data_IF_979541454171
#
_entry.id   IF_979541454171
#
_cell.length_a   1.000
_cell.length_b   1.000
_cell.length_c   1.000
_cell.angle_alpha   90.00
_cell.angle_beta   90.00
_cell.angle_gamma   90.00
#
_symmetry.space_group_name_H-M   'P 1'
#
loop_
_entity.id
_entity.type
_entity.pdbx_description
1 polymer ?
#
# COMPACT_ATOMS: atom_id res chain seq x y z
N UNK A 1 -45.49 32.17 10.07
CA UNK A 1 -44.81 31.05 10.53
C UNK A 1 -43.97 30.49 9.43
N UNK A 2 -42.72 30.73 9.43
CA UNK A 2 -41.49 30.26 8.69
C UNK A 2 -41.20 28.80 8.61
N UNK A 3 -41.29 27.89 8.11
CA UNK A 3 -40.89 26.65 7.52
C UNK A 3 -39.87 26.35 7.98
N UNK A 4 -39.92 25.55 8.95
CA UNK A 4 -38.06 24.96 9.41
C UNK A 4 -37.63 23.80 8.63
N UNK A 5 -37.44 23.94 7.59
CA UNK A 5 -36.78 22.87 6.35
C UNK A 5 -35.59 23.03 5.42
N UNK A 6 -34.47 24.14 5.83
CA UNK A 6 -33.43 24.40 5.10
C UNK A 6 -31.85 24.50 6.20
N UNK A 7 -32.39 23.84 7.13
CA UNK A 7 -30.78 24.23 8.12
C UNK A 7 -30.43 22.76 8.33
N UNK A 8 -30.70 22.02 7.97
CA UNK A 8 -30.52 20.82 8.62
C UNK A 8 -29.07 19.89 7.40
N UNK A 9 -28.95 20.73 6.28
CA UNK A 9 -27.88 20.06 5.03
C UNK A 9 -26.41 20.45 5.68
N UNK A 10 -25.98 21.18 6.28
CA UNK A 10 -24.78 21.67 6.67
C UNK A 10 -23.83 21.68 8.09
N UNK A 11 -24.43 20.52 8.78
CA UNK A 11 -23.48 20.15 10.18
C UNK A 11 -23.49 18.56 10.11
N UNK A 12 -22.99 17.80 8.67
CA UNK A 12 -22.20 16.53 8.96
C UNK A 12 -20.51 16.26 7.82
N UNK A 13 -19.74 17.21 8.72
CA UNK A 13 -18.32 17.44 7.94
C UNK A 13 -17.72 17.80 9.55
N UNK A 14 -17.91 16.97 10.62
CA UNK A 14 -16.97 16.86 11.91
C UNK A 14 -15.92 15.73 11.44
N UNK A 15 -14.94 15.58 10.29
CA UNK A 15 -13.85 14.91 11.05
C UNK A 15 -13.95 14.41 12.15
N UNK A 16 -13.74 13.26 12.15
CA UNK A 16 -13.52 12.29 13.80
C UNK A 16 -12.40 12.78 14.28
N UNK A 17 -12.01 13.34 15.50
CA UNK A 17 -10.93 13.74 15.87
C UNK A 17 -9.54 12.47 16.24
N UNK A 18 -10.39 11.17 15.79
CA UNK A 18 -9.70 10.18 15.74
C UNK A 18 -10.00 9.05 14.82
N UNK A 19 -9.02 9.34 13.55
CA UNK A 19 -8.96 7.95 12.87
C UNK A 19 -8.47 6.44 13.20
N UNK A 20 -8.54 5.68 12.98
CA UNK A 20 -7.91 4.22 13.14
C UNK A 20 -8.34 2.94 12.47
N UNK A 21 -7.82 3.63 11.11
CA UNK A 21 -7.83 2.40 10.02
C UNK A 21 -7.55 1.02 10.08
N UNK A 22 -7.30 0.36 11.29
CA UNK A 22 -7.18 -1.23 11.51
C UNK A 22 -8.52 -1.39 12.10
N UNK A 23 -9.54 -0.40 12.81
CA UNK A 23 -10.61 -0.91 13.16
C UNK A 23 -11.66 -0.77 12.05
N UNK A 24 -11.32 -0.01 10.76
CA UNK A 24 -12.18 -0.18 9.89
C UNK A 24 -11.83 -1.04 8.61
N UNK A 25 -10.91 -1.91 9.32
CA UNK A 25 -10.01 -3.21 8.46
C UNK A 25 -9.03 -2.51 7.21
N UNK A 26 -8.52 -1.81 7.07
CA UNK A 26 -7.78 -1.46 6.19
C UNK A 26 -6.42 -2.17 6.07
N UNK A 27 -5.99 -2.72 7.16
CA UNK A 27 -4.66 -2.55 7.69
C UNK A 27 -4.62 -4.51 8.06
N UNK A 28 -3.74 -5.16 7.39
CA UNK A 28 -3.27 -6.45 7.79
C UNK A 28 -2.40 -6.92 8.77
N UNK A 29 -2.40 -7.92 9.23
CA UNK A 29 -1.71 -8.48 10.53
C UNK A 29 -0.04 -7.77 10.37
N UNK A 30 0.44 -7.57 11.58
CA UNK A 30 2.09 -6.76 11.41
C UNK A 30 2.77 -7.98 10.91
N UNK A 31 3.34 -7.60 10.20
CA UNK A 31 4.76 -8.40 9.53
C UNK A 31 6.04 -7.88 10.46
N UNK A 32 7.22 -9.08 9.94
CA UNK A 32 8.78 -8.38 10.12
C UNK A 32 9.62 -8.75 9.10
N UNK A 33 10.46 -7.17 8.56
CA UNK A 33 11.51 -7.59 7.70
C UNK A 33 12.35 -8.09 7.66
N UNK A 34 12.99 -8.75 8.98
CA UNK A 34 13.96 -8.97 9.87
C UNK A 34 15.53 -8.59 9.48
N UNK A 35 16.41 -8.92 9.33
CA UNK A 35 17.96 -8.11 8.97
C UNK A 35 17.93 -7.22 7.85
N UNK A 36 16.92 -6.99 6.86
CA UNK A 36 17.33 -6.85 5.33
C UNK A 36 16.64 -4.93 5.53
N UNK A 37 16.88 -4.56 5.02
CA UNK A 37 16.81 -3.21 5.15
C UNK A 37 16.05 -2.56 3.98
N UNK A 38 14.27 -3.95 3.72
CA UNK A 38 13.56 -3.53 3.36
C UNK A 38 11.98 -2.91 3.66
N UNK A 39 11.87 -1.61 5.07
CA UNK A 39 11.21 -1.02 5.44
C UNK A 39 10.50 -0.62 4.48
N UNK A 40 10.88 0.10 3.36
CA UNK A 40 10.32 0.65 1.96
C UNK A 40 9.08 -0.13 1.45
N UNK A 41 9.64 -1.31 1.07
CA UNK A 41 8.83 -2.18 0.82
C UNK A 41 7.76 -2.38 1.37
N UNK A 42 7.78 -2.77 2.74
CA UNK A 42 6.70 -3.35 3.84
C UNK A 42 5.97 -1.48 4.12
N UNK A 43 6.50 -0.49 3.95
CA UNK A 43 5.75 0.82 3.47
C UNK A 43 4.88 0.92 2.71
N UNK A 44 5.23 0.29 1.22
CA UNK A 44 4.69 0.25 0.08
C UNK A 44 3.70 -0.33 0.22
N UNK A 45 3.68 -2.05 0.19
CA UNK A 45 2.31 -2.80 0.78
C UNK A 45 1.69 -2.39 1.70
N UNK A 46 2.01 -2.11 3.08
CA UNK A 46 1.02 -1.30 3.77
C UNK A 46 0.03 -0.48 3.07
N UNK A 47 0.51 0.83 2.77
CA UNK A 47 -0.12 1.49 1.93
C UNK A 47 -1.39 1.26 0.69
N UNK A 48 -0.60 0.37 0.03
CA UNK A 48 -1.36 -0.46 -1.20
C UNK A 48 -2.33 -1.31 -1.08
N UNK A 49 -2.10 -1.74 -0.01
CA UNK A 49 -3.19 -2.99 1.00
C UNK A 49 -4.58 -2.13 1.72
N UNK A 50 -4.30 -1.10 2.10
CA UNK A 50 -5.40 -0.37 2.60
C UNK A 50 -6.25 0.81 1.16
N UNK A 51 -5.24 0.75 0.04
CA UNK A 51 -6.29 1.31 -0.96
C UNK A 51 -6.82 0.54 -1.51
N UNK A 52 -6.30 -0.82 -1.52
CA UNK A 52 -6.78 -2.10 -2.57
C UNK A 52 -8.16 -2.22 -1.50
N UNK A 53 -7.84 -2.19 -0.22
CA UNK A 53 -9.36 -2.31 0.41
C UNK A 53 -10.47 -1.43 0.42
N UNK A 54 -9.79 -0.09 0.47
CA UNK A 54 -10.83 1.37 -0.06
C UNK A 54 -11.81 0.55 -1.36
N UNK A 55 -10.88 0.30 -2.13
CA UNK A 55 -11.70 0.33 -3.88
C UNK A 55 -12.38 -1.33 -4.14
N UNK A 56 -12.14 -2.18 -3.42
CA UNK A 56 -12.00 -3.68 -3.15
C UNK A 56 -13.47 -4.58 -2.53
N UNK A 57 -13.30 -3.62 -1.45
CA UNK A 57 -13.51 -3.91 -0.29
C UNK A 57 -12.76 -5.68 0.21
N UNK A 58 -11.99 -5.87 -0.07
CA UNK A 58 -11.24 -7.47 0.51
C UNK A 58 -9.67 -6.84 0.61
N UNK A 59 -9.38 -7.13 1.98
CA UNK A 59 -8.53 -7.08 2.40
C UNK A 59 -6.93 -8.39 2.18
N UNK A 60 -6.39 -8.14 1.11
CA UNK A 60 -4.90 -8.62 0.45
C UNK A 60 -3.99 -8.27 0.77
N UNK A 61 -2.99 -9.68 1.75
CA UNK A 61 -1.60 -8.89 1.95
C UNK A 61 -0.86 -9.03 0.57
N UNK A 62 -0.22 -7.89 0.44
CA UNK A 62 0.68 -8.04 -0.73
C UNK A 62 2.03 -8.24 -0.77
N UNK A 63 3.08 -8.60 -1.87
CA UNK A 63 4.58 -9.55 -1.50
C UNK A 63 5.43 -8.43 -1.66
N UNK A 64 5.88 -8.26 -0.29
CA UNK A 64 7.33 -7.16 -0.20
C UNK A 64 8.75 -7.99 -0.82
N UNK A 65 8.47 -9.29 -0.66
CA UNK A 65 9.33 -9.65 -1.39
C UNK A 65 9.35 -9.77 -3.31
N UNK A 66 8.20 -9.66 -3.62
CA UNK A 66 8.04 -9.35 -4.94
C UNK A 66 8.88 -7.71 -5.23
N UNK A 67 8.40 -6.61 -4.25
CA UNK A 67 9.41 -5.01 -4.56
C UNK A 67 10.40 -5.50 -4.56
N UNK A 68 11.00 -6.48 -3.44
CA UNK A 68 12.50 -6.72 -2.95
C UNK A 68 13.19 -7.20 -4.26
N UNK A 69 12.89 -8.24 -4.71
CA UNK A 69 13.58 -8.68 -5.81
C UNK A 69 13.42 -8.17 -7.17
N UNK A 70 12.34 -7.05 -7.61
CA UNK A 70 11.73 -6.80 -8.83
C UNK A 70 11.96 -5.57 -9.40
N UNK A 71 12.09 -4.78 -7.81
CA UNK A 71 12.16 -3.11 -8.45
C UNK A 71 13.46 -2.04 -8.68
N UNK A 72 14.90 -3.26 -8.73
CA UNK A 72 15.67 -2.05 -9.04
C UNK A 72 15.63 -1.71 -10.17
N UNK A 73 15.35 -1.67 -11.48
CA UNK A 73 14.96 -0.97 -12.75
C UNK A 73 15.05 0.47 -12.29
N UNK A 74 14.16 0.47 -11.29
CA UNK A 74 13.15 1.84 -10.84
C UNK A 74 13.93 2.14 -9.80
N UNK A 75 15.03 2.11 -9.61
CA UNK A 75 16.08 2.32 -8.83
C UNK A 75 16.30 1.68 -6.98
N UNK A 76 15.32 0.82 -6.47
CA UNK A 76 15.34 0.63 -5.23
C UNK A 76 16.74 -0.77 -5.53
N UNK A 77 16.90 -0.87 -3.91
CA UNK A 77 18.15 -1.57 -3.91
C UNK A 77 17.97 -2.72 -3.05
N UNK A 78 17.30 -3.72 -2.92
CA UNK A 78 16.16 -4.73 -2.57
C UNK A 78 16.63 -4.74 -1.09
N UNK A 79 17.73 -4.94 -0.05
CA UNK A 79 17.72 -5.36 1.25
C UNK A 79 18.66 -3.79 1.81
N UNK A 80 19.37 -3.35 0.88
CA UNK A 80 20.26 -2.48 0.33
C UNK A 80 19.24 -0.90 1.02
N UNK A 81 18.05 -0.86 0.79
CA UNK A 81 17.29 0.26 0.76
C UNK A 81 16.80 0.43 -0.51
N UNK A 82 15.62 1.44 -0.23
CA UNK A 82 14.51 1.40 -1.41
C UNK A 82 13.33 2.81 -1.10
N UNK A 83 12.56 3.13 -1.67
CA UNK A 83 11.83 3.91 -1.06
C UNK A 83 10.32 3.57 -1.96
N UNK A 84 9.52 4.32 -1.52
CA UNK A 84 7.80 3.67 -1.51
C UNK A 84 7.61 4.37 -3.03
N UNK A 85 7.77 5.55 -3.16
CA UNK A 85 7.25 6.08 -4.41
C UNK A 85 7.70 5.70 -6.04
N UNK A 86 8.90 4.94 -5.59
CA UNK A 86 10.02 3.79 -6.59
C UNK A 86 8.98 2.73 -6.47
N UNK A 87 8.93 2.02 -5.51
CA UNK A 87 7.81 0.74 -5.77
C UNK A 87 6.60 1.19 -6.16
N UNK A 88 5.78 2.02 -6.20
CA UNK A 88 4.66 2.36 -6.83
C UNK A 88 5.05 2.87 -8.03
N UNK A 89 6.05 3.08 -8.67
CA UNK A 89 6.38 3.53 -10.01
C UNK A 89 6.67 1.99 -10.04
N UNK A 90 7.30 1.13 -9.73
CA UNK A 90 7.81 0.08 -10.03
C UNK A 90 5.78 -0.89 -10.31
N UNK A 91 5.25 -0.76 -9.63
CA UNK A 91 3.80 -1.45 -9.50
C UNK A 91 2.87 -1.01 -10.65
N UNK A 92 2.98 0.26 -10.91
CA UNK A 92 2.36 0.94 -12.02
C UNK A 92 2.96 0.10 -13.07
N UNK A 93 4.61 0.09 -13.57
CA UNK A 93 4.92 0.04 -14.94
C UNK A 93 4.84 -1.22 -15.19
N UNK A 94 4.90 -2.15 -14.06
CA UNK A 94 4.59 -3.83 -14.10
C UNK A 94 3.14 -4.34 -14.17
N UNK A 95 2.42 -3.36 -14.43
CA UNK A 95 0.70 -3.70 -14.11
C UNK A 95 0.53 -4.14 -13.03
N UNK A 96 0.97 -4.55 -11.77
CA UNK A 96 0.30 -5.28 -10.40
C UNK A 96 2.12 -5.74 -9.79
N UNK A 97 1.45 -6.47 -8.47
CA UNK A 97 2.39 -6.97 -7.54
C UNK A 97 1.93 -7.78 -6.95
N UNK A 98 2.09 -9.08 -6.82
CA UNK A 98 1.26 -10.66 -6.46
C UNK A 98 0.98 -10.25 -4.81
N UNK A 99 0.37 -11.65 -4.36
CA UNK A 99 0.37 -11.52 -2.97
C UNK A 99 1.48 -12.07 -1.99
N UNK A 100 1.05 -12.03 -1.16
CA UNK A 100 2.32 -12.41 -0.26
C UNK A 100 2.00 -13.71 0.10
N UNK A 101 1.25 -14.44 -0.03
CA UNK A 101 0.56 -16.16 -0.07
C UNK A 101 1.38 -16.69 -1.45
N UNK A 102 1.32 -16.31 -2.74
CA UNK A 102 1.92 -16.12 -3.84
C UNK A 102 3.60 -16.22 -3.83
N UNK A 103 3.78 -15.27 -3.28
CA UNK A 103 5.50 -14.66 -3.27
C UNK A 103 5.67 -14.20 -2.11
N UNK A 104 5.73 -15.32 -0.86
CA UNK A 104 6.28 -15.29 0.62
C UNK A 104 7.36 -14.31 0.81
N UNK A 105 7.93 -13.45 1.90
CA UNK A 105 8.70 -12.97 2.08
C UNK A 105 10.13 -13.68 2.79
N UNK A 106 11.44 -13.25 2.42
CA UNK A 106 12.11 -14.49 2.81
C UNK A 106 13.38 -13.88 3.30
N UNK A 107 13.43 -12.32 3.07
CA UNK A 107 14.13 -11.34 3.43
C UNK A 107 15.77 -11.32 3.46
N UNK A 108 16.23 -11.47 2.18
CA UNK A 108 17.52 -11.30 1.50
C UNK A 108 17.00 -11.02 -0.09
N UNK A 109 18.01 -10.36 -0.90
CA UNK A 109 17.84 -10.04 -1.77
C UNK A 109 17.62 -11.97 -2.95
N UNK A 110 16.83 -12.31 -3.77
CA UNK A 110 16.69 -13.20 -4.85
C UNK A 110 16.65 -12.38 -6.07
N UNK A 111 16.63 -13.10 -7.33
CA UNK A 111 16.04 -13.16 -8.57
C UNK A 111 14.31 -12.76 -8.80
N UNK A 112 14.13 -11.89 -9.45
CA UNK A 112 12.36 -11.69 -9.23
C UNK A 112 11.32 -12.58 -10.08
N UNK A 113 10.88 -13.06 -9.58
CA UNK A 113 10.14 -14.45 -9.43
C UNK A 113 8.68 -13.62 -10.04
N UNK A 114 8.20 -12.51 -10.27
CA UNK A 114 6.51 -12.12 -10.14
C UNK A 114 5.99 -12.87 -11.70
N UNK A 115 4.76 -13.20 -11.03
CA UNK A 115 3.91 -14.05 -12.17
C UNK A 115 2.39 -13.14 -12.06
N UNK A 116 2.30 -12.73 -13.17
CA UNK A 116 0.58 -12.42 -13.49
C UNK A 116 -0.15 -13.12 -12.98
N UNK A 117 -0.41 -14.50 -12.72
CA UNK A 117 -1.42 -14.83 -12.63
C UNK A 117 -1.69 -14.82 -11.23
N UNK A 118 -0.82 -13.92 -10.45
CA UNK A 118 -0.59 -14.03 -8.94
C UNK A 118 -0.83 -12.51 -8.21
N UNK A 119 -1.21 -11.88 -9.32
CA UNK A 119 -1.39 -10.47 -8.85
C UNK A 119 -2.51 -10.01 -7.87
N UNK A 120 -2.65 -9.79 -6.67
CA UNK A 120 -2.84 -9.10 -5.60
C UNK A 120 -3.56 -7.87 -5.59
N UNK A 121 -3.20 -7.23 -6.52
CA UNK A 121 -2.82 -5.34 -6.70
C UNK A 121 -2.55 -4.91 -7.58
N UNK A 122 -3.12 -3.62 -8.20
CA UNK A 122 -2.32 -2.61 -9.20
C UNK A 122 -2.51 -1.01 -8.84
N UNK A 123 -1.72 -0.26 -8.87
CA UNK A 123 -1.85 0.81 -8.85
C UNK A 123 -2.06 1.41 -10.00
N UNK A 124 -2.33 3.11 -10.10
CA UNK A 124 -2.36 4.01 -11.41
C UNK A 124 -1.07 5.18 -11.00
N UNK A 125 -0.28 5.03 -9.47
CA UNK A 125 0.44 5.83 -9.56
C UNK A 125 0.77 6.01 -7.74
N UNK A 126 1.19 7.61 -7.50
CA UNK A 126 0.99 7.93 -5.81
C UNK A 126 0.64 9.21 -6.10
N UNK A 127 0.58 9.93 -4.92
CA UNK A 127 0.50 11.05 -4.92
C UNK A 127 1.04 11.43 -3.68
N UNK A 128 2.09 12.69 -3.72
CA UNK A 128 2.46 13.30 -2.63
C UNK A 128 1.98 14.12 -1.93
N UNK A 129 1.65 14.13 -0.49
CA UNK A 129 1.39 15.25 0.41
C UNK A 129 2.32 15.87 0.85
N UNK A 130 1.63 17.32 0.27
CA UNK A 130 2.06 18.87 0.55
C UNK A 130 2.40 18.25 2.28
N UNK A 131 4.27 18.79 2.45
CA UNK A 131 4.49 19.53 3.87
C UNK A 131 3.42 19.91 4.40
N UNK A 132 2.82 20.20 5.99
CA UNK A 132 1.85 21.47 6.59
C UNK A 132 3.18 21.86 7.48
N UNK A 133 3.35 23.64 6.92
CA UNK A 133 4.25 24.20 7.23
C UNK A 133 3.56 25.53 8.14
#
# INVERSE_FOLDING_TARGET
MITTHSYLHQILSFQSLSVDWLKEGYVTPVKDQGQCGSCWAFSATGALEGQHFAKTKKLTSLSEQNLVDCSDFVGNMGCWGGLMDRAFQYIKVNEGIDTEDSYPYEGFDRLCRFDSANIGATDTGYIDIAAQN
#
